data_IF_649021725491
#
_entry.id   IF_649021725491
#
_cell.length_a   1.000
_cell.length_b   1.000
_cell.length_c   1.000
_cell.angle_alpha   90.00
_cell.angle_beta   90.00
_cell.angle_gamma   90.00
#
_symmetry.space_group_name_H-M   'P 1'
#
loop_
_entity.id
_entity.type
_entity.pdbx_description
1 polymer ?
#
# COMPACT_ATOMS: atom_id res chain seq x y z
N UNK A 1 77.67 2.63 -50.43
CA UNK A 1 76.41 2.75 -50.28
C UNK A 1 75.36 2.44 -50.59
N UNK A 2 75.08 1.51 -51.84
CA UNK A 2 73.70 0.27 -52.24
C UNK A 2 73.44 -0.65 -51.07
N UNK A 3 74.83 -1.12 -50.54
CA UNK A 3 74.23 -2.56 -49.68
C UNK A 3 73.59 -1.61 -48.24
N UNK A 4 73.72 -0.88 -48.22
CA UNK A 4 73.63 -0.01 -46.61
C UNK A 4 72.27 -0.07 -46.30
N UNK A 5 71.94 1.19 -48.36
CA UNK A 5 70.56 1.53 -47.88
C UNK A 5 69.25 0.49 -48.15
N UNK A 6 69.96 -0.65 -49.09
CA UNK A 6 68.75 -1.91 -49.12
C UNK A 6 68.61 -2.58 -48.03
N UNK A 7 69.61 -2.22 -46.91
CA UNK A 7 69.81 -3.47 -45.40
C UNK A 7 68.54 -2.10 -44.80
N UNK A 8 68.70 -0.94 -44.74
CA UNK A 8 67.77 0.21 -44.07
C UNK A 8 66.28 -0.12 -44.42
N UNK A 9 65.93 -0.38 -45.95
CA UNK A 9 64.67 -0.87 -46.77
C UNK A 9 64.32 -1.90 -45.98
N UNK A 10 64.77 -2.80 -46.32
CA UNK A 10 64.42 -4.33 -45.74
C UNK A 10 64.09 -4.40 -44.30
N UNK A 11 64.84 -3.67 -43.24
CA UNK A 11 64.56 -3.33 -41.99
C UNK A 11 63.43 -2.72 -41.55
N UNK A 12 62.96 -1.52 -43.00
CA UNK A 12 61.63 -0.65 -42.57
C UNK A 12 60.18 -1.84 -42.99
N UNK A 13 60.45 -2.35 -43.94
CA UNK A 13 59.40 -3.25 -44.39
C UNK A 13 59.35 -4.16 -43.49
N UNK A 14 60.24 -4.47 -42.71
CA UNK A 14 59.67 -5.67 -42.11
C UNK A 14 59.27 -5.24 -40.41
N UNK A 15 59.47 -3.90 -39.95
CA UNK A 15 58.61 -3.19 -39.07
C UNK A 15 57.57 -2.95 -39.50
N UNK A 16 57.07 -2.64 -40.57
CA UNK A 16 55.88 -2.32 -41.33
C UNK A 16 55.27 -3.40 -41.26
N UNK A 17 55.93 -4.41 -41.57
CA UNK A 17 54.95 -5.77 -41.72
C UNK A 17 54.66 -6.21 -40.21
N UNK A 18 55.39 -6.10 -39.33
CA UNK A 18 55.18 -6.87 -37.98
C UNK A 18 54.73 -5.18 -37.10
N UNK A 19 54.07 -4.08 -37.50
CA UNK A 19 53.13 -3.08 -36.90
C UNK A 19 51.68 -3.31 -37.62
N UNK A 20 51.87 -3.72 -38.93
CA UNK A 20 50.77 -4.62 -39.88
C UNK A 20 49.88 -5.48 -39.44
N UNK A 21 51.10 -6.69 -38.65
CA UNK A 21 50.20 -7.88 -37.77
C UNK A 21 49.98 -7.11 -36.44
N UNK A 22 50.35 -6.44 -35.87
CA UNK A 22 50.10 -5.76 -34.22
C UNK A 22 49.10 -5.15 -34.27
N UNK A 23 48.56 -4.30 -35.68
CA UNK A 23 47.46 -3.43 -35.74
C UNK A 23 46.01 -4.54 -36.12
N UNK A 24 46.34 -5.45 -36.56
CA UNK A 24 45.42 -6.68 -37.06
C UNK A 24 45.04 -7.62 -35.77
N UNK A 25 45.72 -7.48 -34.92
CA UNK A 25 45.73 -8.29 -33.64
C UNK A 25 45.04 -7.33 -32.61
N UNK A 26 44.71 -6.01 -32.66
CA UNK A 26 43.73 -5.13 -31.91
C UNK A 26 42.53 -5.52 -32.21
N UNK A 27 41.96 -6.52 -31.29
CA UNK A 27 40.38 -6.83 -31.59
C UNK A 27 39.39 -5.45 -31.13
N UNK A 28 38.64 -5.10 -32.59
CA UNK A 28 37.90 -4.15 -32.24
C UNK A 28 36.92 -3.88 -31.32
N UNK A 29 37.48 -2.72 -30.63
CA UNK A 29 36.54 -2.44 -28.97
C UNK A 29 35.07 -2.66 -29.01
N UNK A 30 34.61 -3.60 -28.23
CA UNK A 30 33.19 -3.74 -28.33
C UNK A 30 32.32 -2.67 -27.27
N UNK A 31 31.82 -1.40 -28.14
CA UNK A 31 31.00 -0.48 -27.11
C UNK A 31 30.58 -1.36 -26.05
N UNK A 32 30.38 -1.23 -25.13
CA UNK A 32 29.33 -1.28 -24.63
C UNK A 32 28.36 0.08 -24.19
N UNK A 33 27.42 0.07 -24.44
CA UNK A 33 26.41 1.30 -23.62
C UNK A 33 25.59 0.59 -22.53
N UNK A 34 26.09 1.37 -21.56
CA UNK A 34 25.16 1.25 -20.43
C UNK A 34 23.89 1.82 -20.37
N UNK A 35 23.14 1.71 -20.37
CA UNK A 35 22.02 2.20 -20.28
C UNK A 35 22.11 2.81 -18.41
N UNK A 36 20.46 3.12 -18.06
CA UNK A 36 20.27 3.52 -16.85
C UNK A 36 19.91 2.14 -15.86
N UNK A 37 19.13 1.29 -16.81
CA UNK A 37 18.71 -0.11 -16.82
C UNK A 37 19.72 -0.67 -16.30
N UNK A 38 21.03 -0.87 -16.83
CA UNK A 38 22.29 -1.81 -16.11
C UNK A 38 22.64 -1.23 -14.88
N UNK A 39 22.89 -0.33 -14.39
CA UNK A 39 22.86 0.46 -12.76
C UNK A 39 22.05 -0.74 -12.13
N UNK A 40 22.84 -1.38 -10.92
CA UNK A 40 22.10 -2.19 -10.46
C UNK A 40 21.33 -1.30 -9.43
N UNK A 41 21.92 -0.28 -8.95
CA UNK A 41 21.13 0.91 -8.13
C UNK A 41 19.29 1.45 -8.44
N UNK A 42 19.81 1.78 -9.94
CA UNK A 42 19.00 2.48 -9.92
C UNK A 42 17.57 0.79 -10.50
N UNK A 43 17.88 -0.09 -11.04
CA UNK A 43 16.98 -1.53 -11.38
C UNK A 43 16.20 -1.98 -9.96
N UNK A 44 17.07 -1.90 -8.88
CA UNK A 44 16.81 -2.30 -7.68
C UNK A 44 15.41 -0.96 -6.92
N UNK A 45 15.89 0.24 -7.56
CA UNK A 45 15.14 1.49 -6.76
C UNK A 45 13.59 0.66 -7.70
N UNK A 46 13.62 0.79 -8.99
CA UNK A 46 12.21 0.35 -9.73
C UNK A 46 11.98 -0.72 -8.84
N UNK A 47 12.37 -2.14 -8.53
CA UNK A 47 12.08 -3.36 -7.88
C UNK A 47 11.32 -3.12 -6.23
N UNK A 48 11.66 -2.22 -5.82
CA UNK A 48 11.71 -1.66 -4.55
C UNK A 48 10.36 -1.47 -4.58
N UNK A 49 9.91 -0.35 -5.45
CA UNK A 49 8.81 0.39 -5.80
C UNK A 49 7.61 -0.48 -5.93
N UNK A 50 8.04 -1.54 -7.08
CA UNK A 50 6.84 -2.46 -7.38
C UNK A 50 6.10 -3.38 -6.21
N UNK A 51 7.55 -4.09 -5.17
CA UNK A 51 7.05 -4.41 -4.16
C UNK A 51 6.21 -3.66 -3.16
N UNK A 52 6.61 -2.20 -2.92
CA UNK A 52 5.29 -1.68 -2.49
C UNK A 52 4.56 -1.14 -2.60
N UNK A 53 4.28 -1.43 -4.01
CA UNK A 53 2.38 -1.02 -4.52
C UNK A 53 2.65 -2.65 -4.76
N UNK A 54 2.91 -3.97 -4.68
CA UNK A 54 1.90 -5.07 -4.32
C UNK A 54 1.66 -5.08 -2.73
N UNK A 55 2.55 -4.72 -1.84
CA UNK A 55 2.09 -4.85 0.03
C UNK A 55 0.64 -3.49 0.08
N UNK A 56 1.13 -2.52 -0.85
CA UNK A 56 -0.10 -1.60 -0.51
C UNK A 56 -0.84 -1.59 -1.47
N UNK A 57 -1.30 -3.21 -2.16
CA UNK A 57 -2.73 -3.67 -2.54
C UNK A 57 -3.14 -5.00 -1.52
N UNK A 58 -2.42 -5.21 -1.10
CA UNK A 58 -2.35 -6.62 -0.15
C UNK A 58 -2.87 -6.14 1.49
N UNK A 59 -2.36 -5.48 1.85
CA UNK A 59 -2.50 -5.07 3.05
C UNK A 59 -3.61 -4.61 3.90
N UNK A 60 -4.38 -3.45 2.81
CA UNK A 60 -5.11 -3.01 3.30
C UNK A 60 -6.85 -3.80 3.35
N UNK A 61 -6.44 -4.66 2.15
CA UNK A 61 -7.89 -6.08 2.33
C UNK A 61 -7.73 -6.87 3.49
N UNK A 62 -6.47 -6.80 4.06
CA UNK A 62 -6.42 -7.93 5.29
C UNK A 62 -6.93 -6.76 6.24
N UNK A 63 -6.42 -5.96 6.12
CA UNK A 63 -6.78 -4.86 7.68
C UNK A 63 -8.17 -4.18 7.38
N UNK A 64 -8.78 -4.49 6.33
CA UNK A 64 -10.12 -4.38 6.42
C UNK A 64 -11.13 -5.87 6.93
N UNK A 65 -10.58 -6.86 6.58
CA UNK A 65 -11.13 -7.70 7.26
C UNK A 65 -11.41 -7.67 8.37
N UNK A 66 -9.88 -7.72 9.18
CA UNK A 66 -9.61 -8.07 10.80
C UNK A 66 -10.79 -6.88 11.27
N UNK A 67 -10.73 -5.89 10.87
CA UNK A 67 -11.82 -4.72 10.97
C UNK A 67 -12.93 -4.61 11.38
N UNK A 68 -13.55 -5.63 9.89
CA UNK A 68 -14.61 -6.01 9.95
C UNK A 68 -15.28 -6.79 10.40
N UNK A 69 -14.44 -7.96 11.44
CA UNK A 69 -14.78 -9.05 12.66
C UNK A 69 -14.74 -8.10 13.82
N UNK A 70 -13.85 -7.41 13.85
CA UNK A 70 -13.88 -6.70 15.38
C UNK A 70 -15.30 -5.84 15.39
N UNK A 71 -15.23 -5.05 13.94
CA UNK A 71 -16.57 -4.07 14.08
C UNK A 71 -18.00 -5.12 14.36
N UNK A 72 -18.16 -5.98 13.59
CA UNK A 72 -19.02 -7.39 13.74
C UNK A 72 -19.73 -7.87 15.35
N UNK A 73 -18.27 -8.67 16.23
CA UNK A 73 -18.01 -8.72 17.04
C UNK A 73 -18.63 -7.58 18.68
N UNK A 74 -18.29 -6.39 17.79
CA UNK A 74 -18.22 -5.25 19.09
C UNK A 74 -19.62 -5.19 19.12
N UNK A 75 -20.43 -4.87 18.09
CA UNK A 75 -21.47 -4.40 17.78
C UNK A 75 -22.91 -5.77 17.62
N UNK A 76 -22.23 -6.80 18.04
CA UNK A 76 -23.45 -8.22 18.08
C UNK A 76 -23.35 -8.10 19.83
N UNK A 77 -21.77 -7.94 20.61
CA UNK A 77 -21.78 -7.69 21.61
C UNK A 77 -22.53 -6.53 22.50
N UNK A 78 -22.30 -5.14 21.87
CA UNK A 78 -23.30 -4.24 21.88
C UNK A 78 -24.81 -4.19 21.98
N UNK A 79 -25.34 -5.29 21.42
CA UNK A 79 -26.76 -5.06 20.90
C UNK A 79 -27.02 -6.51 21.84
N UNK A 80 -26.56 -7.20 22.14
CA UNK A 80 -26.65 -8.62 22.84
C UNK A 80 -26.64 -7.77 24.48
N UNK A 81 -25.90 -6.95 25.07
CA UNK A 81 -26.00 -6.27 26.37
C UNK A 81 -27.53 -5.31 26.37
N UNK A 82 -27.70 -4.95 25.57
CA UNK A 82 -28.67 -3.88 25.62
C UNK A 82 -30.12 -5.01 25.01
N UNK A 83 -30.26 -5.93 25.26
CA UNK A 83 -30.99 -6.71 24.54
C UNK A 83 -32.61 -6.45 25.71
N UNK A 84 -32.40 -6.21 26.99
CA UNK A 84 -33.61 -5.91 27.32
C UNK A 84 -34.44 -4.42 27.58
N UNK A 85 -33.28 -3.59 27.40
CA UNK A 85 -33.49 -2.08 26.20
C UNK A 85 -34.41 -1.79 24.95
N UNK A 86 -34.09 -2.87 23.98
CA UNK A 86 -34.54 -3.49 22.60
C UNK A 86 -36.06 -3.93 23.05
N UNK A 87 -36.23 -4.76 24.07
CA UNK A 87 -37.58 -5.70 24.54
C UNK A 87 -38.37 -4.66 25.02
N UNK A 88 -38.19 -3.52 25.91
CA UNK A 88 -38.59 -2.65 26.97
C UNK A 88 -39.32 -1.52 25.25
N UNK A 89 -38.40 -1.36 24.23
CA UNK A 89 -38.72 -0.53 23.69
C UNK A 89 -40.06 -0.99 22.70
N UNK A 90 -39.67 -2.13 22.06
CA UNK A 90 -40.60 -2.67 21.47
C UNK A 90 -41.86 -2.85 22.26
N UNK A 91 -41.66 -3.23 23.51
CA UNK A 91 -43.21 -3.47 24.42
C UNK A 91 -44.16 -2.18 24.40
N UNK A 92 -43.05 -1.40 24.57
CA UNK A 92 -43.64 0.60 24.53
C UNK A 92 -44.51 0.69 22.69
N UNK A 93 -44.47 -0.07 21.47
CA UNK A 93 -44.61 0.05 20.53
C UNK A 93 -43.54 1.15 20.00
N UNK A 94 -42.08 0.84 19.70
CA UNK A 94 -41.31 1.47 19.01
C UNK A 94 -41.05 0.25 17.96
N UNK A 95 -41.06 1.43 16.88
CA UNK A 95 -40.93 0.15 15.21
C UNK A 95 -39.46 -0.01 15.42
N UNK A 96 -39.11 -0.98 14.84
CA UNK A 96 -37.97 -1.90 14.46
C UNK A 96 -36.77 -0.89 14.01
N UNK A 97 -37.07 0.13 12.81
CA UNK A 97 -36.16 0.82 11.92
C UNK A 97 -35.82 2.09 13.62
N UNK A 98 -36.52 2.30 14.25
CA UNK A 98 -36.61 3.63 15.26
C UNK A 98 -35.25 3.16 15.99
N UNK A 99 -35.81 1.56 16.67
CA UNK A 99 -34.78 1.00 17.57
C UNK A 99 -33.51 1.01 16.63
N UNK A 100 -33.40 0.34 15.40
CA UNK A 100 -31.97 0.29 14.65
C UNK A 100 -31.34 1.87 15.01
N UNK A 101 -32.41 2.37 14.55
CA UNK A 101 -31.61 4.03 14.20
C UNK A 101 -30.43 4.78 14.98
N UNK A 102 -30.68 4.42 16.61
CA UNK A 102 -29.77 4.23 17.35
C UNK A 102 -28.34 3.97 17.37
N UNK A 103 -27.97 2.37 17.65
CA UNK A 103 -27.05 1.86 16.93
C UNK A 103 -26.35 2.33 15.49
N UNK A 104 -27.06 2.39 14.66
CA UNK A 104 -26.86 2.78 13.50
C UNK A 104 -26.06 3.96 13.48
N UNK A 105 -26.76 5.16 14.59
CA UNK A 105 -26.21 6.71 14.51
C UNK A 105 -24.75 6.42 15.26
N UNK A 106 -24.58 5.63 16.21
CA UNK A 106 -23.47 5.54 17.04
C UNK A 106 -22.40 4.90 16.65
N UNK A 107 -22.68 4.20 15.67
CA UNK A 107 -21.46 3.02 14.29
C UNK A 107 -21.47 4.02 13.43
N UNK A 108 -22.01 5.08 12.74
CA UNK A 108 -22.01 5.86 11.91
C UNK A 108 -21.09 7.15 12.61
N UNK A 109 -21.19 7.59 13.68
CA UNK A 109 -20.23 8.87 14.35
C UNK A 109 -18.96 7.75 14.49
N UNK A 110 -19.03 6.67 14.93
CA UNK A 110 -18.05 6.68 15.83
C UNK A 110 -16.73 5.94 14.74
N UNK A 111 -17.39 5.35 13.35
CA UNK A 111 -16.28 5.51 11.75
C UNK A 111 -16.25 6.47 11.27
N UNK A 112 -17.27 7.25 11.40
CA UNK A 112 -16.77 9.16 10.89
C UNK A 112 -15.47 9.42 11.30
N UNK A 113 -15.57 9.67 12.59
CA UNK A 113 -14.82 10.32 13.93
C UNK A 113 -13.22 9.41 13.66
N UNK A 114 -13.40 8.12 13.61
CA UNK A 114 -12.54 7.10 13.45
C UNK A 114 -11.62 7.26 11.95
N UNK A 115 -12.37 7.43 10.97
CA UNK A 115 -11.85 7.87 9.50
C UNK A 115 -11.31 8.66 9.36
N UNK A 116 -11.50 10.17 9.69
CA UNK A 116 -11.33 11.57 10.15
C UNK A 116 -9.56 11.24 10.78
N UNK A 117 -9.15 10.44 11.85
CA UNK A 117 -8.58 10.60 12.35
C UNK A 117 -7.65 9.73 11.70
N UNK A 118 -8.31 8.81 11.15
CA UNK A 118 -6.96 8.02 10.00
C UNK A 118 -6.63 8.23 9.03
N UNK A 119 -7.46 8.94 8.37
CA UNK A 119 -6.72 9.61 7.18
C UNK A 119 -5.70 10.98 7.48
N UNK A 120 -6.10 11.52 8.57
CA UNK A 120 -5.19 12.70 8.77
C UNK A 120 -3.77 11.84 9.48
N UNK A 121 -3.41 10.53 10.57
CA UNK A 121 -2.71 10.43 10.87
C UNK A 121 -1.97 9.37 9.74
N UNK A 122 -2.59 8.44 9.17
CA UNK A 122 -2.12 7.55 7.75
C UNK A 122 -1.43 8.54 6.50
N UNK A 123 -2.13 9.69 6.21
CA UNK A 123 -1.59 10.46 5.22
C UNK A 123 -0.37 11.07 5.59
N UNK A 124 -0.02 11.84 6.84
CA UNK A 124 0.90 12.24 7.09
C UNK A 124 2.33 11.71 7.93
N UNK A 125 1.72 10.10 8.60
CA UNK A 125 2.57 9.63 9.31
C UNK A 125 3.55 8.77 8.71
N UNK A 126 2.51 8.17 8.21
CA UNK A 126 3.22 6.83 7.27
C UNK A 126 4.31 7.06 6.03
N UNK A 127 3.59 7.87 5.22
CA UNK A 127 5.13 8.68 4.50
C UNK A 127 6.02 9.26 4.77
N UNK A 128 5.79 9.70 5.97
CA UNK A 128 7.02 10.50 6.56
C UNK A 128 7.76 9.28 7.51
N UNK A 129 7.41 8.42 7.73
CA UNK A 129 8.18 7.08 8.03
C UNK A 129 8.82 6.67 6.84
N UNK A 130 8.18 6.13 5.94
CA UNK A 130 8.74 5.77 4.88
C UNK A 130 9.82 6.61 3.90
N UNK A 131 9.69 7.57 3.86
CA UNK A 131 10.88 8.71 3.37
C UNK A 131 12.08 8.85 4.04
N UNK A 132 11.60 8.63 5.57
CA UNK A 132 12.56 8.31 6.40
C UNK A 132 13.75 7.25 6.08
N UNK A 133 13.05 6.64 6.31
CA UNK A 133 13.74 5.19 6.62
C UNK A 133 14.64 4.73 4.77
N UNK A 134 14.19 5.69 3.77
CA UNK A 134 14.68 5.73 2.56
C UNK A 134 15.88 6.57 2.00
N UNK A 135 15.69 7.90 2.72
CA UNK A 135 17.02 8.69 3.24
C UNK A 135 18.22 7.57 3.47
N UNK A 136 17.79 6.86 5.30
CA UNK A 136 19.02 5.95 4.87
C UNK A 136 19.63 5.54 3.76
N UNK A 137 18.73 5.19 3.52
CA UNK A 137 19.36 3.71 2.01
C UNK A 137 19.58 4.71 1.24
N UNK A 138 19.36 5.73 0.96
CA UNK A 138 19.42 6.49 -0.54
C UNK A 138 19.94 8.01 -0.27
N UNK A 139 21.41 8.84 0.40
CA UNK A 139 21.52 9.96 0.75
C UNK A 139 21.35 10.71 -0.33
N UNK A 140 21.32 10.84 -1.72
CA UNK A 140 20.43 11.74 -2.48
C UNK A 140 19.59 11.92 -3.37
N UNK A 141 18.67 11.50 -2.48
CA UNK A 141 16.91 11.33 -2.80
C UNK A 141 16.56 12.95 -2.68
N UNK A 142 16.19 13.32 -3.77
CA UNK A 142 15.61 14.71 -4.18
C UNK A 142 14.27 15.02 -3.31
N UNK A 143 14.29 16.30 -2.56
CA UNK A 143 13.12 16.63 -1.84
C UNK A 143 11.38 15.68 -2.29
N UNK A 144 10.99 15.04 -1.50
CA UNK A 144 9.97 14.16 -2.42
C UNK A 144 8.52 14.68 -1.56
N UNK A 145 7.70 15.43 -2.23
CA UNK A 145 6.79 15.90 -1.80
C UNK A 145 5.67 15.44 -2.11
N UNK A 146 5.46 14.88 -0.90
CA UNK A 146 3.58 14.39 -0.79
C UNK A 146 2.59 14.61 -1.06
N UNK A 147 1.57 14.37 -2.33
CA UNK A 147 0.52 15.29 -2.63
C UNK A 147 -1.01 14.35 -1.72
N UNK A 148 -1.42 14.74 -0.92
CA UNK A 148 -2.55 14.84 -0.89
C UNK A 148 -3.69 14.01 -2.01
N UNK A 149 -3.86 12.71 -1.58
CA UNK A 149 -4.59 11.80 -2.70
C UNK A 149 -5.86 11.84 -1.88
N UNK A 150 -6.99 12.66 -1.82
CA UNK A 150 -8.66 12.84 -1.39
C UNK A 150 -9.16 11.58 -1.84
N UNK A 151 -9.39 11.31 -3.26
CA UNK A 151 -9.76 10.32 -3.90
C UNK A 151 -9.67 9.03 -2.86
N UNK A 152 -8.13 8.68 -2.44
CA UNK A 152 -7.93 7.18 -1.72
C UNK A 152 -8.69 7.32 -0.10
N UNK A 153 -8.46 8.39 0.23
CA UNK A 153 -8.69 8.83 1.72
C UNK A 153 -10.51 8.82 1.59
N UNK A 154 -11.44 8.92 0.80
CA UNK A 154 -12.55 8.81 0.72
C UNK A 154 -13.16 7.62 0.30
N UNK A 155 -12.54 7.18 -0.79
CA UNK A 155 -12.84 5.65 -0.76
C UNK A 155 -12.46 5.04 0.30
N UNK A 156 -11.39 5.11 1.00
CA UNK A 156 -11.27 4.19 2.37
C UNK A 156 -11.76 4.27 3.27
N UNK A 157 -12.57 5.64 3.92
CA UNK A 157 -13.47 6.16 4.67
C UNK A 157 -14.84 5.47 3.96
N UNK A 158 -15.35 5.59 2.77
CA UNK A 158 -16.78 5.14 2.55
C UNK A 158 -16.79 4.07 2.77
N UNK A 159 -15.60 2.85 2.21
CA UNK A 159 -15.15 1.62 2.73
C UNK A 159 -15.81 1.09 4.35
N UNK A 160 -14.91 1.77 4.62
CA UNK A 160 -15.08 1.80 6.22
C UNK A 160 -16.47 1.89 6.25
N UNK A 161 -16.92 3.17 6.22
CA UNK A 161 -18.44 3.49 6.72
C UNK A 161 -19.28 1.97 6.40
N UNK A 162 -19.65 1.47 4.93
CA UNK A 162 -20.33 0.42 4.54
C UNK A 162 -20.17 -0.63 5.30
N UNK A 163 -18.90 -0.91 5.96
CA UNK A 163 -18.67 -2.33 6.20
C UNK A 163 -19.15 -2.04 7.75
N UNK A 164 -19.09 -1.35 8.38
CA UNK A 164 -19.23 -1.06 9.70
C UNK A 164 -21.06 -0.79 9.95
N UNK A 165 -21.33 -0.32 8.93
CA UNK A 165 -23.25 0.01 8.71
C UNK A 165 -23.57 -0.89 8.85
N UNK A 166 -22.56 -2.15 7.84
CA UNK A 166 -23.53 -3.74 7.09
C UNK A 166 -23.19 -4.17 8.20
N UNK A 167 -21.90 -4.45 9.14
CA UNK A 167 -22.25 -5.29 10.11
C UNK A 167 -23.11 -5.03 11.25
N UNK A 168 -23.22 -3.47 11.77
CA UNK A 168 -23.98 -3.10 12.69
C UNK A 168 -25.88 -3.59 12.24
N UNK A 169 -25.83 -3.53 10.97
CA UNK A 169 -27.46 -3.54 10.66
C UNK A 169 -27.76 -5.21 10.64
N UNK A 170 -26.49 -6.18 10.33
CA UNK A 170 -26.61 -7.82 10.56
C UNK A 170 -27.01 -7.92 12.05
N UNK A 171 -26.01 -7.51 12.92
CA UNK A 171 -26.21 -7.46 14.27
C UNK A 171 -27.46 -7.15 14.73
N UNK A 172 -27.91 -6.10 14.20
CA UNK A 172 -29.25 -5.62 14.87
C UNK A 172 -30.54 -6.24 13.96
N UNK A 173 -30.58 -7.08 13.03
CA UNK A 173 -31.28 -7.72 12.10
C UNK A 173 -31.58 -8.93 13.15
N UNK A 174 -31.06 -9.35 13.69
CA UNK A 174 -30.64 -10.72 14.25
C UNK A 174 -31.74 -10.71 15.55
N UNK A 175 -31.24 -9.78 16.53
CA UNK A 175 -31.71 -9.23 17.18
C UNK A 175 -33.16 -9.04 17.55
N UNK A 176 -33.62 -7.82 16.19
CA UNK A 176 -34.92 -7.30 16.25
C UNK A 176 -35.94 -8.20 15.72
N UNK A 177 -35.54 -8.99 15.07
CA UNK A 177 -36.13 -10.45 14.35
C UNK A 177 -36.78 -11.00 15.74
N UNK A 178 -35.73 -11.26 16.80
CA UNK A 178 -36.78 -11.80 17.93
C UNK A 178 -38.07 -11.15 18.98
N UNK A 179 -39.09 -11.95 19.13
CA UNK A 179 -40.09 -11.40 19.67
C UNK A 179 -39.69 -10.97 21.24
N UNK A 180 -40.62 -9.86 21.64
CA UNK A 180 -40.16 -9.23 22.89
C UNK A 180 -39.96 -10.15 24.02
N UNK A 181 -40.52 -10.87 24.38
CA UNK A 181 -40.77 -11.91 25.47
C UNK A 181 -39.87 -12.71 25.40
N UNK A 182 -38.73 -12.96 24.71
CA UNK A 182 -37.74 -13.63 24.76
C UNK A 182 -36.47 -12.31 24.35
N UNK A 183 -36.50 -11.77 24.61
CA UNK A 183 -35.80 -10.52 24.63
C UNK A 183 -35.58 -10.29 25.82
N UNK A 184 -36.82 -10.12 26.77
CA UNK A 184 -36.48 -9.77 28.50
C UNK A 184 -35.88 -11.01 29.19
N UNK A 185 -35.91 -12.22 28.73
CA UNK A 185 -35.41 -13.46 29.34
C UNK A 185 -33.90 -13.17 29.33
N UNK A 186 -33.61 -13.10 30.91
CA UNK A 186 -31.96 -13.58 30.95
C UNK A 186 -31.35 -14.57 30.41
N UNK A 187 -30.27 -14.43 29.79
CA UNK A 187 -29.26 -15.15 28.80
C UNK A 187 -29.00 -16.45 29.82
#
# INVERSE_FOLDING_TARGET
GKKTSEAEIAKGEKKLADAGKQISQIKNPKWYVYDRSTLIEYDGFGENADRMRAIGKVFPVMFFLVAALISLTGMTRMVEEQRIEIGTMKALGYGNFSIASKYLGYAFLATAGGSVLGVLVGEKILPYIIIYAYEIMYPHIPKIYVPYHMSYAVMASAASIACTMGATLASCYKELAAEPAVLMRPP
#
